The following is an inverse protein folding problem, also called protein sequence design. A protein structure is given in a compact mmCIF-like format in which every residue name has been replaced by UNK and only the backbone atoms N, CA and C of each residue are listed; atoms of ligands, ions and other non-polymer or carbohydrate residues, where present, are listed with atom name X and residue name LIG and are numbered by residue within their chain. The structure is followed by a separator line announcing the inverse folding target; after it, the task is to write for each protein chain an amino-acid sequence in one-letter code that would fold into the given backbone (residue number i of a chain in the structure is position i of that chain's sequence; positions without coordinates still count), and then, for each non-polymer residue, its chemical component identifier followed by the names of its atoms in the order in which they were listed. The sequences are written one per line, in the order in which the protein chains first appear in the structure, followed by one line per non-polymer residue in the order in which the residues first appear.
data_IF_115630358586
#
_entry.id   IF_115630358586
#
_cell.length_a   1.000
_cell.length_b   1.000
_cell.length_c   1.000
_cell.angle_alpha   90.00
_cell.angle_beta   90.00
_cell.angle_gamma   90.00
#
_symmetry.space_group_name_H-M   'P 1'
#
loop_
_entity.id
_entity.type
_entity.pdbx_description
1 polymer ?
#
# COMPACT_ATOMS: atom_id res chain seq x y z
N UNK A 1 -0.35 2.80 17.51
CA UNK A 1 -0.53 3.00 18.70
C UNK A 1 -2.05 3.77 18.96
N UNK A 2 -1.91 5.41 18.44
CA UNK A 2 -3.41 6.17 18.58
C UNK A 2 -4.31 5.67 17.38
N UNK A 3 -3.81 5.01 15.80
CA UNK A 3 -4.36 4.61 14.60
C UNK A 3 -4.56 2.88 14.92
N UNK A 4 -4.14 2.22 15.93
CA UNK A 4 -4.92 1.08 16.03
C UNK A 4 -6.05 0.99 17.37
N UNK A 5 -5.82 2.22 17.82
CA UNK A 5 -7.01 1.88 18.95
C UNK A 5 -8.12 2.84 18.56
N UNK A 6 -9.10 1.51 18.24
CA UNK A 6 -10.54 1.72 18.03
C UNK A 6 -11.25 3.02 18.90
N UNK A 7 -11.13 2.90 20.26
CA UNK A 7 -11.72 3.90 21.20
C UNK A 7 -11.11 4.88 21.28
N UNK A 8 -9.55 5.16 20.99
CA UNK A 8 -8.60 6.22 21.12
C UNK A 8 -8.15 5.57 22.37
N UNK A 9 -6.97 6.48 22.89
CA UNK A 9 -6.29 6.41 24.04
C UNK A 9 -6.47 7.38 24.96
N UNK A 10 -6.49 7.42 26.54
CA UNK A 10 -6.41 8.29 26.80
C UNK A 10 -4.68 8.69 26.85
N UNK A 11 -3.96 9.41 27.75
CA UNK A 11 -3.01 9.96 28.17
C UNK A 11 -2.20 9.01 29.03
N UNK A 12 -2.74 8.61 29.90
CA UNK A 12 -2.57 7.50 30.86
C UNK A 12 -2.05 6.04 29.95
N UNK A 13 -3.04 5.45 29.50
CA UNK A 13 -2.51 4.44 28.29
C UNK A 13 -1.62 4.67 27.47
N UNK A 14 -1.32 5.77 26.77
CA UNK A 14 -0.36 6.06 25.87
C UNK A 14 1.39 6.09 26.68
N UNK A 15 1.22 6.68 28.03
CA UNK A 15 2.22 6.72 28.92
C UNK A 15 2.19 5.74 29.13
N UNK A 16 2.00 4.48 29.36
CA UNK A 16 2.06 3.05 29.95
C UNK A 16 2.67 2.53 28.40
N UNK A 17 1.87 2.46 27.76
CA UNK A 17 2.63 1.70 26.72
C UNK A 17 4.22 2.00 25.64
N UNK A 18 4.21 3.32 26.18
CA UNK A 18 5.86 3.66 26.06
C UNK A 18 6.61 3.80 26.58
N UNK A 19 6.13 3.44 27.76
CA UNK A 19 6.78 3.50 29.25
C UNK A 19 7.87 4.62 29.76
N UNK A 20 6.77 6.04 29.32
CA UNK A 20 7.21 7.49 29.75
C UNK A 20 6.54 7.83 30.70
N UNK A 21 6.56 9.37 30.56
CA UNK A 21 5.98 9.92 31.81
C UNK A 21 4.38 10.50 31.29
N UNK A 22 3.58 11.06 32.04
CA UNK A 22 2.61 11.40 31.40
C UNK A 22 2.67 12.90 30.75
N UNK A 23 3.83 13.63 31.89
CA UNK A 23 4.45 14.96 31.22
C UNK A 23 4.98 14.99 30.06
N UNK A 24 5.92 13.38 29.65
CA UNK A 24 6.64 13.43 28.15
C UNK A 24 5.24 12.95 27.17
N UNK A 25 3.89 12.35 27.36
CA UNK A 25 3.17 12.02 26.70
C UNK A 25 2.68 13.43 26.17
N UNK A 26 2.19 14.95 27.05
CA UNK A 26 1.80 15.94 26.97
C UNK A 26 2.68 16.70 25.76
N UNK A 27 3.89 16.56 25.85
CA UNK A 27 4.78 17.15 25.19
C UNK A 27 4.67 16.81 23.99
N UNK A 28 4.69 15.29 23.43
CA UNK A 28 4.19 15.01 22.08
C UNK A 28 3.20 14.91 21.65
N UNK A 29 2.00 15.18 22.73
CA UNK A 29 0.68 14.98 22.28
C UNK A 29 0.53 16.75 21.47
N UNK A 30 0.93 17.36 22.47
CA UNK A 30 0.68 18.85 22.17
C UNK A 30 1.04 19.24 20.45
N UNK A 31 2.15 19.18 20.16
CA UNK A 31 2.27 19.62 18.87
C UNK A 31 1.78 18.84 17.68
N UNK A 32 1.54 17.57 17.76
CA UNK A 32 0.88 16.73 16.98
C UNK A 32 -1.11 16.86 16.65
N UNK A 33 -1.49 17.74 17.88
CA UNK A 33 -2.83 18.25 18.12
C UNK A 33 -2.96 19.74 17.02
N UNK A 34 -1.94 20.54 17.94
CA UNK A 34 -1.51 21.84 16.88
C UNK A 34 -1.43 21.72 15.31
N UNK A 35 -0.95 20.56 14.77
CA UNK A 35 -0.69 20.49 13.80
C UNK A 35 -2.12 19.73 13.04
N UNK A 36 -3.08 19.09 14.25
CA UNK A 36 -4.07 18.49 13.42
C UNK A 36 -4.32 16.93 13.21
N UNK A 37 -2.82 16.74 13.66
CA UNK A 37 -2.46 15.05 13.44
C UNK A 37 -3.16 14.26 14.78
N UNK A 38 -3.28 14.88 15.35
CA UNK A 38 -3.90 14.04 16.11
C UNK A 38 -5.36 15.23 17.45
N UNK A 39 -6.29 14.80 17.37
CA UNK A 39 -7.73 15.38 18.59
C UNK A 39 -7.21 14.27 19.72
N UNK A 40 -8.79 15.30 20.49
CA UNK A 40 -8.78 15.47 21.31
C UNK A 40 -10.40 14.78 21.64
N UNK A 41 -11.13 13.93 21.71
CA UNK A 41 -12.86 13.30 22.04
C UNK A 41 -13.06 14.42 23.29
N UNK A 42 -14.72 13.89 22.90
CA UNK A 42 -15.12 14.72 24.38
C UNK A 42 -15.03 14.19 25.75
N UNK A 43 -14.55 13.02 26.16
CA UNK A 43 -14.14 11.87 27.06
C UNK A 43 -12.79 12.69 27.27
N UNK A 44 -11.75 13.28 26.39
CA UNK A 44 -10.71 13.35 26.64
C UNK A 44 -9.47 12.44 26.16
N UNK A 45 -10.22 11.72 25.12
CA UNK A 45 -9.37 10.49 24.41
C UNK A 45 -8.26 11.45 23.30
N UNK A 46 -7.12 10.58 23.17
CA UNK A 46 -6.50 10.83 22.18
C UNK A 46 -6.85 10.36 20.60
N UNK A 47 -7.45 10.86 19.77
CA UNK A 47 -7.57 10.16 18.38
C UNK A 47 -7.22 11.19 16.92
N UNK A 48 -7.03 9.85 16.17
CA UNK A 48 -6.58 10.58 14.77
C UNK A 48 -7.32 12.06 14.78
N UNK A 49 -6.42 13.12 14.19
CA UNK A 49 -6.84 14.51 13.60
C UNK A 49 -7.53 14.14 12.10
N UNK A 50 -8.26 15.46 11.38
CA UNK A 50 -8.85 15.82 10.45
C UNK A 50 -7.50 16.16 9.51
N UNK A 51 -5.91 16.92 9.95
CA UNK A 51 -4.98 17.14 9.60
C UNK A 51 -4.04 15.92 8.70
N UNK A 52 -4.35 14.82 9.27
CA UNK A 52 -4.20 13.56 8.37
C UNK A 52 -4.12 12.94 7.20
N UNK A 53 -5.56 12.93 6.90
CA UNK A 53 -6.24 13.62 5.84
C UNK A 53 -5.73 14.70 4.48
N UNK A 54 -4.97 15.59 4.71
CA UNK A 54 -4.33 16.49 3.99
C UNK A 54 -3.13 16.07 3.64
N UNK A 55 -2.56 15.69 4.51
CA UNK A 55 -1.01 14.75 4.52
C UNK A 55 -1.11 13.79 3.84
N UNK A 56 -2.26 12.83 3.58
CA UNK A 56 -2.19 11.41 3.09
C UNK A 56 -2.60 12.18 1.40
N UNK A 57 -4.05 12.89 1.08
CA UNK A 57 -3.74 13.45 -0.35
C UNK A 57 -2.44 14.39 -1.01
N UNK A 58 -1.44 14.55 -0.38
CA UNK A 58 -0.37 15.11 -1.13
C UNK A 58 0.56 14.32 -0.89
N UNK A 59 0.78 13.09 -0.08
CA UNK A 59 1.72 11.73 0.04
C UNK A 59 1.61 11.05 -1.22
N UNK A 60 -0.06 10.91 -1.69
CA UNK A 60 -0.13 9.90 -2.48
C UNK A 60 0.47 10.06 -4.03
N UNK A 61 0.29 11.23 -4.32
CA UNK A 61 1.12 11.29 -5.72
C UNK A 61 2.52 11.36 -5.94
N UNK A 62 3.32 11.41 -4.61
CA UNK A 62 5.28 11.14 -4.55
C UNK A 62 4.80 9.78 -4.48
N UNK A 63 3.99 8.72 -3.54
CA UNK A 63 4.49 7.29 -4.08
C UNK A 63 3.90 7.03 -5.26
N UNK A 64 3.01 7.19 -6.27
CA UNK A 64 2.87 7.09 -7.34
C UNK A 64 4.07 7.54 -8.41
N UNK A 65 4.50 8.61 -8.08
CA UNK A 65 5.71 9.53 -8.61
C UNK A 65 6.97 8.14 -8.79
N UNK A 66 7.43 7.93 -7.48
CA UNK A 66 8.29 7.33 -6.67
C UNK A 66 8.22 5.46 -7.34
N UNK A 67 7.27 5.07 -7.53
CA UNK A 67 7.13 4.02 -8.38
C UNK A 67 7.15 4.13 -9.45
N UNK A 68 6.75 5.03 -10.47
CA UNK A 68 6.93 5.37 -12.13
C UNK A 68 7.91 4.68 -12.54
N UNK A 69 9.18 4.50 -11.92
CA UNK A 69 10.26 4.03 -13.00
C UNK A 69 10.48 2.58 -13.09
N UNK A 70 9.87 1.96 -11.94
CA UNK A 70 9.81 0.06 -11.51
C UNK A 70 9.15 -0.13 -12.16
N UNK A 71 7.85 0.54 -12.29
CA UNK A 71 6.37 0.13 -12.96
C UNK A 71 6.17 -0.07 -14.63
N UNK A 72 7.70 1.43 -15.28
CA UNK A 72 7.75 1.58 -16.52
C UNK A 72 8.30 0.07 -16.64
N UNK A 73 9.80 0.15 -16.18
CA UNK A 73 10.80 -1.23 -16.39
C UNK A 73 9.30 -2.43 -16.00
N UNK A 74 8.86 -2.61 -14.86
CA UNK A 74 8.45 -4.09 -15.04
C UNK A 74 7.38 -4.14 -16.30
N UNK A 75 6.65 -2.96 -16.52
CA UNK A 75 5.53 -3.31 -17.57
C UNK A 75 6.57 -3.83 -18.98
N UNK A 76 7.21 -3.06 -19.34
CA UNK A 76 7.86 -3.37 -20.66
C UNK A 76 8.88 -4.85 -20.18
N UNK A 77 9.32 -5.27 -18.97
CA UNK A 77 10.24 -6.61 -19.02
C UNK A 77 8.82 -7.56 -19.14
N UNK A 78 7.80 -7.45 -18.69
CA UNK A 78 6.92 -8.27 -18.47
C UNK A 78 5.86 -8.55 -19.90
N UNK A 79 5.80 -7.35 -20.94
CA UNK A 79 5.17 -7.12 -22.07
C UNK A 79 3.20 -7.12 -21.11
N UNK A 80 2.94 -6.96 -19.81
CA UNK A 80 2.06 -6.82 -19.60
C UNK A 80 1.69 -5.08 -18.39
N UNK A 81 0.22 -5.11 -17.94
CA UNK A 81 0.06 -3.71 -17.58
C UNK A 81 0.65 -3.65 -16.27
N UNK A 82 1.47 -2.85 -15.69
CA UNK A 82 2.15 -2.90 -14.54
C UNK A 82 1.25 -1.81 -13.68
N UNK A 83 1.37 -2.35 -12.72
CA UNK A 83 0.51 -1.71 -11.43
C UNK A 83 0.92 -1.89 -9.78
N UNK A 84 1.01 -0.26 -9.14
CA UNK A 84 1.10 -0.43 -7.84
C UNK A 84 -0.22 -0.25 -6.75
N UNK A 85 -0.52 -1.24 -6.33
CA UNK A 85 -1.84 -1.33 -5.28
C UNK A 85 -1.11 -1.01 -3.62
N UNK A 86 -2.26 -0.17 -2.61
CA UNK A 86 -1.92 0.30 -1.91
C UNK A 86 -3.48 -0.13 -1.11
N UNK A 87 -3.22 -0.20 0.16
CA UNK A 87 -4.53 -0.57 1.28
C UNK A 87 -4.89 0.98 1.35
N UNK A 88 -6.28 1.36 1.70
CA UNK A 88 -7.49 2.42 1.44
C UNK A 88 -8.69 1.78 2.18
N UNK A 89 -9.13 1.99 3.08
CA UNK A 89 -10.64 1.56 3.34
C UNK A 89 -10.80 -0.01 3.84
N UNK A 90 -9.75 -0.53 3.74
CA UNK A 90 -9.61 -2.50 3.82
C UNK A 90 -9.52 -2.78 2.51
N UNK A 91 -9.60 -1.85 1.42
CA UNK A 91 -9.72 -2.58 -0.29
C UNK A 91 -8.03 -2.15 -0.29
N UNK A 92 -8.06 -2.61 -1.41
CA UNK A 92 -6.94 -2.79 -2.10
C UNK A 92 -6.85 -1.96 -3.50
N UNK A 93 -6.45 -0.55 -3.56
CA UNK A 93 -6.35 0.58 -4.74
C UNK A 93 -5.46 0.40 -5.44
N UNK A 94 -5.57 0.48 -6.72
CA UNK A 94 -4.63 0.66 -8.00
C UNK A 94 -3.93 2.07 -7.77
N UNK A 95 -2.91 2.39 -7.66
CA UNK A 95 -2.55 3.74 -6.97
C UNK A 95 -1.94 4.35 -8.41
N UNK A 96 -1.31 3.40 -8.87
CA UNK A 96 -0.51 4.10 -10.36
C UNK A 96 -0.24 2.76 -11.23
N UNK A 97 -0.61 3.03 -12.56
CA UNK A 97 -0.95 1.76 -13.44
C UNK A 97 0.14 2.20 -14.85
N UNK A 98 0.66 2.00 -15.36
CA UNK A 98 1.71 1.87 -16.47
C UNK A 98 1.27 0.82 -17.56
N UNK A 99 1.01 1.00 -18.51
CA UNK A 99 0.82 -0.34 -19.59
C UNK A 99 2.02 0.13 -20.57
N UNK A 100 2.61 -1.70 -21.11
CA UNK A 100 3.70 -1.72 -22.03
C UNK A 100 3.61 -0.45 -23.25
N UNK A 101 4.88 -0.30 -23.58
CA UNK A 101 4.88 0.37 -24.69
C UNK A 101 4.25 -0.23 -26.26
N UNK A 102 4.90 -2.04 -26.34
CA UNK A 102 4.96 -2.63 -27.27
C UNK A 102 4.25 -3.12 -27.95
N UNK A 103 3.06 -3.52 -26.89
CA UNK A 103 1.93 -4.42 -26.56
C UNK A 103 0.97 -3.99 -27.89
N UNK A 104 0.05 -4.27 -28.79
CA UNK A 104 -1.09 -4.07 -28.82
C UNK A 104 -2.55 -4.02 -28.26
N UNK A 105 -2.32 -5.20 -27.42
CA UNK A 105 -3.55 -5.57 -26.57
C UNK A 105 -2.94 -5.80 -25.34
N UNK A 106 -3.55 -5.15 -24.44
CA UNK A 106 -3.42 -4.71 -23.00
C UNK A 106 -4.67 -5.11 -22.20
N UNK A 107 -4.48 -5.52 -20.59
CA UNK A 107 -5.78 -5.06 -19.80
C UNK A 107 -6.00 -3.22 -19.35
N UNK A 108 -6.91 -2.93 -19.75
CA UNK A 108 -6.96 -1.76 -19.17
C UNK A 108 -7.37 -1.58 -17.70
N UNK A 109 -6.71 -1.65 -17.46
CA UNK A 109 -6.66 -1.59 -15.28
C UNK A 109 -5.92 -0.09 -15.48
N UNK A 110 -7.37 0.37 -14.32
CA UNK A 110 -7.39 2.21 -13.54
C UNK A 110 -6.70 2.28 -12.76
N UNK A 111 -6.00 3.55 -12.37
CA UNK A 111 -5.77 4.39 -11.27
C UNK A 111 -7.07 4.03 -10.72
N UNK A 112 -7.21 3.68 -9.12
CA UNK A 112 -8.48 4.09 -8.57
C UNK A 112 -9.32 3.37 -8.26
N UNK A 113 -9.02 2.22 -9.32
CA UNK A 113 -9.79 0.77 -9.45
C UNK A 113 -9.72 0.25 -8.08
N UNK A 114 -10.96 -0.50 -7.59
CA UNK A 114 -10.80 -0.73 -5.84
C UNK A 114 -10.73 -2.78 -6.28
N UNK A 115 -10.49 -3.04 -5.24
CA UNK A 115 -11.05 -4.74 -5.13
C UNK A 115 -10.48 -5.09 -3.48
N UNK A 116 -11.30 -6.46 -3.27
CA UNK A 116 -11.01 -7.10 -2.10
C UNK A 116 -9.80 -7.25 -2.23
N UNK A 117 -9.13 -7.49 -0.70
CA UNK A 117 -7.76 -8.13 -0.39
C UNK A 117 -7.36 -9.39 -0.32
N UNK A 118 -8.97 -10.05 -0.44
CA UNK A 118 -8.74 -11.57 -0.10
C UNK A 118 -8.73 -12.29 -2.21
N UNK A 119 -8.76 -11.23 -2.96
CA UNK A 119 -9.01 -11.34 -4.39
C UNK A 119 -8.42 -10.93 -5.49
N UNK A 120 -7.59 -11.54 -6.10
CA UNK A 120 -6.64 -11.47 -7.46
C UNK A 120 -5.00 -11.08 -6.69
N UNK A 121 -4.17 -11.25 -7.38
CA UNK A 121 -2.90 -11.41 -6.91
C UNK A 121 -2.42 -10.26 -6.07
N UNK A 122 -2.84 -9.05 -6.29
CA UNK A 122 -2.22 -7.85 -6.04
C UNK A 122 -2.75 -8.00 -4.24
N UNK A 123 -4.16 -8.40 -4.16
CA UNK A 123 -4.46 -8.07 -2.59
C UNK A 123 -4.31 -9.37 -1.82
N UNK A 124 -3.77 -10.30 -2.21
CA UNK A 124 -3.32 -11.70 -1.72
C UNK A 124 -2.16 -11.32 -1.65
N UNK A 125 -1.32 -10.62 -2.69
CA UNK A 125 0.27 -10.31 -2.09
C UNK A 125 0.29 -9.41 -0.59
N UNK A 126 -0.20 -8.52 -0.80
CA UNK A 126 -0.67 -7.36 0.27
C UNK A 126 -0.84 -7.96 1.74
N UNK A 127 -1.71 -9.03 1.61
CA UNK A 127 -2.43 -10.10 2.99
C UNK A 127 -0.83 -11.08 3.04
N UNK A 128 -0.38 -11.63 2.63
CA UNK A 128 1.01 -12.44 2.26
C UNK A 128 1.88 -11.54 2.57
N UNK A 129 1.90 -10.18 2.68
CA UNK A 129 3.30 -8.81 3.20
C UNK A 129 2.72 -9.22 4.58
N UNK A 130 1.55 -9.17 5.37
CA UNK A 130 1.17 -9.01 6.74
C UNK A 130 1.39 -10.09 7.69
N UNK A 131 1.76 -11.35 7.33
CA UNK A 131 1.99 -12.55 7.39
C UNK A 131 3.60 -12.71 7.41
N UNK A 132 4.16 -11.88 6.53
CA UNK A 132 5.73 -11.95 6.50
C UNK A 132 6.30 -12.88 5.37
N UNK A 133 5.37 -12.77 4.50
CA UNK A 133 5.31 -13.74 3.36
C UNK A 133 5.94 -12.44 2.06
N UNK A 134 6.99 -12.64 1.52
CA UNK A 134 7.42 -11.91 1.11
C UNK A 134 7.28 -12.38 -1.09
N UNK A 135 6.87 -14.10 -1.18
CA UNK A 135 6.72 -14.61 -2.30
C UNK A 135 6.01 -14.19 -3.34
N UNK A 136 6.27 -14.62 -4.02
CA UNK A 136 5.06 -13.66 -5.44
C UNK A 136 3.95 -14.52 -5.48
N UNK A 137 2.83 -13.89 -5.70
CA UNK A 137 1.48 -14.49 -5.61
C UNK A 137 0.54 -14.41 -7.18
N UNK A 138 0.16 -15.31 -7.81
CA UNK A 138 -0.67 -15.54 -9.08
C UNK A 138 -1.83 -15.66 -8.46
N UNK A 139 -2.44 -14.87 -9.41
CA UNK A 139 -4.03 -14.94 -9.84
C UNK A 139 -4.75 -15.60 -11.27
N UNK A 140 -5.84 -16.19 -11.25
CA UNK A 140 -6.32 -16.72 -12.66
C UNK A 140 -7.77 -16.06 -12.59
N UNK A 141 -8.19 -15.38 -13.52
CA UNK A 141 -9.75 -15.41 -13.26
C UNK A 141 -10.63 -14.56 -12.22
N UNK A 142 -9.63 -14.41 -10.96
CA UNK A 142 -10.71 -14.18 -9.63
C UNK A 142 -11.00 -12.64 -9.54
N UNK A 143 -10.47 -11.46 -10.02
CA UNK A 143 -11.26 -10.38 -10.36
C UNK A 143 -11.72 -10.28 -11.19
N UNK A 144 -11.42 -10.55 -12.57
CA UNK A 144 -12.50 -10.74 -13.92
C UNK A 144 -12.21 -11.43 -14.47
N UNK A 145 -12.75 -12.14 -15.42
CA UNK A 145 -12.75 -13.84 -15.90
C UNK A 145 -11.47 -13.13 -17.10
N UNK A 146 -10.96 -13.96 -17.39
CA UNK A 146 -9.76 -14.27 -18.67
C UNK A 146 -8.88 -13.07 -18.18
N UNK A 147 -8.62 -12.72 -16.94
CA UNK A 147 -7.20 -11.78 -16.31
C UNK A 147 -6.52 -12.16 -15.83
N UNK A 148 -5.23 -12.28 -16.03
CA UNK A 148 -4.05 -13.09 -14.84
C UNK A 148 -3.03 -12.00 -14.14
N UNK A 149 -2.80 -12.41 -13.32
CA UNK A 149 -2.49 -11.18 -12.37
C UNK A 149 -0.75 -12.06 -11.81
N UNK A 150 0.20 -11.66 -11.62
CA UNK A 150 1.20 -11.72 -10.61
C UNK A 150 1.72 -10.76 -9.80
N UNK A 151 2.04 -10.71 -8.33
CA UNK A 151 2.21 -9.16 -7.11
C UNK A 151 3.17 -9.71 -6.58
N UNK A 152 3.95 -9.23 -6.05
CA UNK A 152 4.83 -9.76 -4.51
C UNK A 152 4.35 -8.08 -3.81
N UNK A 153 4.31 -8.39 -2.45
CA UNK A 153 3.95 -7.15 -1.80
C UNK A 153 5.26 -6.33 -1.64
N UNK A 154 4.72 -4.94 -0.93
CA UNK A 154 6.11 -3.75 -1.22
C UNK A 154 6.57 -3.86 0.34
N UNK A 155 7.47 -4.71 1.20
CA UNK A 155 8.22 -4.68 2.08
C UNK A 155 8.88 -3.62 2.53
N UNK A 156 9.19 -3.00 4.15
CA UNK A 156 9.73 -2.37 4.48
C UNK A 156 10.14 -0.82 4.36
N UNK A 157 8.68 -0.39 3.97
CA UNK A 157 8.79 1.57 3.76
C UNK A 157 7.43 1.20 4.97
N UNK A 158 7.72 2.00 6.04
CA UNK A 158 6.98 2.41 7.45
C UNK A 158 5.56 3.08 6.98
N UNK A 159 4.36 2.60 7.04
CA UNK A 159 3.14 2.77 7.07
C UNK A 159 2.43 2.77 5.78
N UNK A 160 3.47 1.79 5.31
CA UNK A 160 2.57 1.90 3.37
C UNK A 160 2.24 0.20 3.66
N UNK A 161 1.46 -0.01 3.20
CA UNK A 161 0.84 -1.83 2.90
C UNK A 161 0.43 -1.16 1.70
N UNK A 162 1.09 -2.30 0.66
CA UNK A 162 1.24 -2.30 -1.29
C UNK A 162 1.82 -3.53 -1.77
N UNK A 163 1.33 -3.63 -2.93
CA UNK A 163 1.47 -4.89 -3.63
C UNK A 163 2.03 -4.27 -5.34
N UNK A 164 3.15 -4.62 -5.51
CA UNK A 164 3.56 -4.37 -6.69
C UNK A 164 3.25 -5.43 -7.87
N UNK A 165 2.77 -5.70 -8.67
CA UNK A 165 2.48 -6.59 -10.02
C UNK A 165 2.47 -6.21 -11.35
N UNK A 166 1.85 -7.54 -12.09
CA UNK A 166 1.43 -6.92 -13.53
C UNK A 166 0.02 -7.93 -13.48
N UNK A 167 -0.71 -7.29 -15.06
CA UNK A 167 -1.81 -8.19 -15.23
C UNK A 167 -2.09 -8.20 -16.85
N UNK A 168 -2.26 -9.33 -17.13
CA UNK A 168 -2.38 -9.75 -18.24
C UNK A 168 -3.62 -10.39 -19.09
N UNK A 169 -4.35 -10.58 -20.46
CA UNK A 169 -5.16 -11.25 -21.00
C UNK A 169 -4.57 -12.90 -20.88
N UNK A 170 -3.60 -13.07 -21.09
CA UNK A 170 -2.89 -14.50 -21.42
C UNK A 170 -2.50 -14.54 -19.69
N UNK A 171 -2.16 -16.41 -20.20
CA UNK A 171 -1.35 -16.88 -18.38
C UNK A 171 -0.47 -16.38 -18.43
N UNK A 172 0.13 -16.06 -16.95
CA UNK A 172 1.49 -15.48 -16.51
C UNK A 172 1.86 -16.54 -15.78
N UNK A 173 3.41 -16.93 -16.59
CA UNK A 173 4.21 -17.84 -16.09
C UNK A 173 4.87 -17.31 -14.98
N UNK A 174 4.57 -17.74 -13.58
CA UNK A 174 5.46 -17.40 -12.31
C UNK A 174 6.63 -17.33 -12.17
N UNK A 175 7.01 -18.20 -12.46
CA UNK A 175 8.64 -18.69 -12.63
C UNK A 175 9.25 -17.40 -13.08
N UNK A 176 8.92 -17.12 -14.18
CA UNK A 176 9.23 -16.20 -15.24
C UNK A 176 9.02 -14.33 -14.63
N UNK A 177 8.41 -14.22 -14.30
CA UNK A 177 7.19 -12.99 -13.87
C UNK A 177 7.79 -12.86 -12.45
N UNK A 178 7.72 -13.68 -11.31
CA UNK A 178 7.84 -13.54 -9.81
C UNK A 178 9.31 -12.84 -10.00
N UNK A 179 10.31 -13.15 -10.42
CA UNK A 179 11.47 -12.20 -10.05
C UNK A 179 11.38 -11.26 -10.58
N UNK A 180 10.95 -10.42 -11.81
CA UNK A 180 10.75 -9.09 -12.14
C UNK A 180 9.85 -8.24 -11.58
N UNK A 181 8.53 -8.97 -10.84
CA UNK A 181 8.19 -8.36 -9.76
C UNK A 181 8.52 -8.15 -8.19
N UNK A 182 9.19 -9.13 -8.05
CA UNK A 182 10.21 -9.17 -6.57
C UNK A 182 11.25 -7.87 -6.55
N UNK A 183 11.92 -7.85 -7.96
CA UNK A 183 12.76 -6.54 -8.65
C UNK A 183 11.87 -5.29 -8.24
N UNK A 184 11.27 -5.00 -9.09
CA UNK A 184 10.39 -3.94 -8.50
C UNK A 184 9.63 -3.91 -7.46
N UNK A 185 9.35 -4.73 -6.32
CA UNK A 185 8.90 -4.69 -5.22
C UNK A 185 10.30 -3.88 -4.27
N UNK A 186 11.51 -4.61 -4.62
CA UNK A 186 12.68 -3.95 -4.10
C UNK A 186 12.92 -2.39 -4.16
N UNK A 187 13.15 -1.96 -5.69
CA UNK A 187 13.24 -0.88 -6.77
C UNK A 187 12.38 0.30 -5.71
N UNK A 188 11.01 -0.20 -5.42
CA UNK A 188 10.15 0.64 -5.30
C UNK A 188 10.08 1.14 -3.75
N UNK A 189 10.63 -0.12 -3.00
CA UNK A 189 10.73 -0.30 -1.77
C UNK A 189 12.40 1.35 -1.15
N UNK A 190 13.29 1.14 -2.10
CA UNK A 190 14.62 2.11 -1.86
C UNK A 190 13.74 3.17 -2.64
N UNK A 191 12.97 3.64 -3.39
CA UNK A 191 12.43 4.95 -4.15
C UNK A 191 12.22 5.50 -2.79
N UNK A 192 11.15 4.75 -2.23
CA UNK A 192 10.19 5.56 -0.96
C UNK A 192 10.97 5.46 0.36
N UNK A 193 11.71 5.07 0.74
CA UNK A 193 12.67 5.18 2.02
C UNK A 193 13.37 6.55 1.85
#
# INVERSE_FOLDING_TARGET
MVADASGGLTVTEAANQLNIGRAAVYRLVSPLIGHGMLRRDGDGRLRLGAGLLHLARRAQPLLAEGALPALRRLAEEAGATAHLTVVEGGEGVALAVVEPSWTSFHVAYRAGARHPLDRGAAGRAILAGRAGDAAPVSSSGELQAGAYGVAAPVLGVPGLEASVGVVALAPLDVDTIGPQVLAAATAITNALR
#
